data_IF_418672077251
#
_entry.id   IF_418672077251
#
_cell.length_a   1.000
_cell.length_b   1.000
_cell.length_c   1.000
_cell.angle_alpha   90.00
_cell.angle_beta   90.00
_cell.angle_gamma   90.00
#
_symmetry.space_group_name_H-M   'P 1'
#
loop_
_entity.id
_entity.type
_entity.pdbx_description
1 polymer ?
#
# COMPACT_ATOMS: atom_id res chain seq x y z
N UNK A 1 -8.25 6.04 0.71
CA UNK A 1 -6.90 5.02 1.66
C UNK A 1 -7.95 3.98 1.36
N UNK A 2 -7.40 3.09 1.31
CA UNK A 2 -7.89 1.45 1.18
C UNK A 2 -6.86 0.64 2.37
N UNK A 3 -7.05 -0.53 3.01
CA UNK A 3 -6.68 -1.64 3.24
C UNK A 3 -6.36 -2.78 2.35
N UNK A 4 -5.57 -2.93 2.80
CA UNK A 4 -5.17 -4.59 2.13
C UNK A 4 -4.32 -5.41 3.28
N UNK A 5 -4.43 -6.14 3.28
CA UNK A 5 -4.21 -7.64 4.01
C UNK A 5 -2.83 -8.12 3.72
N UNK A 6 -2.05 -8.17 4.48
CA UNK A 6 -0.34 -8.52 4.00
C UNK A 6 -0.42 -9.97 3.42
N UNK A 7 -1.47 -10.75 3.25
CA UNK A 7 -1.21 -11.79 2.62
C UNK A 7 -1.68 -11.59 0.65
N UNK A 8 -2.43 -10.45 0.86
CA UNK A 8 -2.98 -9.47 -0.29
C UNK A 8 -2.14 -8.72 -1.09
N UNK A 9 -1.02 -8.51 -0.31
CA UNK A 9 0.24 -7.98 -0.57
C UNK A 9 0.95 -8.64 -1.13
N UNK A 10 1.53 -9.72 -0.40
CA UNK A 10 1.99 -10.59 -1.05
C UNK A 10 2.18 -11.09 -2.70
N UNK A 11 0.55 -11.65 -2.75
CA UNK A 11 0.39 -12.37 -4.20
C UNK A 11 -0.02 -11.16 -5.25
N UNK A 12 0.20 -10.03 -4.58
CA UNK A 12 -0.69 -9.38 -5.83
C UNK A 12 0.19 -7.58 -6.03
N UNK A 13 1.50 -7.66 -5.51
CA UNK A 13 2.79 -6.80 -5.18
C UNK A 13 2.31 -5.83 -6.37
N UNK A 14 2.51 -6.23 -7.58
CA UNK A 14 2.68 -5.66 -8.78
C UNK A 14 1.46 -4.77 -8.64
N UNK A 15 0.27 -5.15 -8.56
CA UNK A 15 -0.70 -4.01 -9.04
C UNK A 15 -1.11 -3.06 -7.71
N UNK A 16 -0.77 -4.00 -6.34
CA UNK A 16 -0.80 -2.70 -5.65
C UNK A 16 0.36 -1.28 -5.59
N UNK A 17 1.70 -2.06 -6.18
CA UNK A 17 2.64 -0.65 -6.33
C UNK A 17 2.04 -0.29 -7.84
N UNK A 18 1.40 -0.62 -8.50
CA UNK A 18 1.05 0.21 -9.89
C UNK A 18 -0.24 1.40 -9.31
N UNK A 19 -1.32 0.77 -8.17
CA UNK A 19 -2.22 1.71 -7.41
C UNK A 19 -1.33 2.79 -7.02
N UNK A 20 -0.06 2.25 -6.08
CA UNK A 20 0.36 3.71 -4.89
C UNK A 20 1.34 4.33 -5.78
N UNK A 21 2.02 4.08 -7.13
CA UNK A 21 2.48 5.14 -8.19
C UNK A 21 1.40 5.91 -8.60
N UNK A 22 0.25 5.35 -8.84
CA UNK A 22 -1.12 6.05 -9.07
C UNK A 22 -1.63 7.30 -8.16
N UNK A 23 -0.78 7.04 -7.03
CA UNK A 23 -0.78 8.12 -5.50
C UNK A 23 -2.20 7.78 -4.84
N UNK A 24 -2.45 6.41 -5.11
CA UNK A 24 -2.86 5.99 -3.73
C UNK A 24 -2.46 5.55 -2.39
N UNK A 25 -2.91 5.73 -1.12
CA UNK A 25 -2.41 5.37 -0.05
C UNK A 25 -3.03 4.14 0.46
N UNK A 26 -2.28 3.46 0.47
CA UNK A 26 -2.53 1.76 0.77
C UNK A 26 -2.36 1.60 2.62
N UNK A 27 -2.90 0.92 3.41
CA UNK A 27 -2.99 0.59 4.59
C UNK A 27 -3.23 -0.73 4.77
N UNK A 28 -1.70 -1.36 5.35
CA UNK A 28 -1.55 -2.62 5.27
C UNK A 28 -1.66 -2.94 6.75
N UNK A 29 -2.36 -4.13 6.31
CA UNK A 29 -3.15 -5.10 7.69
C UNK A 29 -2.55 -6.48 7.79
N UNK A 30 -2.55 -6.71 9.30
CA UNK A 30 -1.99 -8.63 9.66
C UNK A 30 -3.04 -8.25 10.79
N UNK A 31 -3.46 -9.61 10.15
CA UNK A 31 -4.67 -10.05 11.14
C UNK A 31 -5.97 -8.82 11.73
N UNK A 32 -6.24 -8.13 10.71
CA UNK A 32 -7.42 -6.73 11.02
C UNK A 32 -6.51 -5.76 11.81
N UNK A 33 -5.65 -5.70 11.91
CA UNK A 33 -4.84 -4.72 13.02
C UNK A 33 -3.59 -3.97 11.60
N UNK A 34 -3.61 -2.58 11.52
CA UNK A 34 -3.18 -1.68 10.67
C UNK A 34 -1.57 -2.21 11.16
N UNK A 35 -0.73 -1.91 10.26
CA UNK A 35 0.73 -2.61 11.05
C UNK A 35 1.47 -1.51 10.09
N UNK A 36 1.18 -0.80 8.69
CA UNK A 36 1.87 -0.38 8.26
C UNK A 36 1.37 0.64 6.66
N UNK A 37 1.77 0.94 6.13
CA UNK A 37 1.20 2.41 4.83
C UNK A 37 2.29 2.30 3.87
N UNK A 38 1.82 2.17 2.77
CA UNK A 38 1.96 1.83 1.53
C UNK A 38 2.16 3.99 0.94
N UNK A 39 3.14 4.56 0.19
CA UNK A 39 2.67 5.87 -0.12
C UNK A 39 3.65 5.73 -1.25
N UNK A 40 3.26 7.11 -2.51
CA UNK A 40 4.04 6.71 -3.43
C UNK A 40 5.80 7.68 -2.78
N UNK A 41 6.59 6.92 -3.63
CA UNK A 41 7.67 6.99 -3.49
C UNK A 41 8.30 8.31 -4.06
N UNK A 42 7.21 9.13 -4.91
CA UNK A 42 7.62 10.58 -5.79
C UNK A 42 8.09 11.28 -4.72
N UNK A 43 9.23 11.82 -4.82
CA UNK A 43 10.15 12.88 -4.66
C UNK A 43 9.46 14.63 -4.84
N UNK A 44 8.42 14.69 -4.31
CA UNK A 44 7.95 15.44 -3.93
C UNK A 44 8.60 16.05 -3.02
N UNK A 45 9.88 17.02 -3.23
CA UNK A 45 10.86 17.75 -1.60
C UNK A 45 9.25 18.40 -1.05
N UNK A 46 9.27 18.08 0.27
CA UNK A 46 8.00 19.38 1.14
C UNK A 46 9.44 19.84 1.16
#
# INVERSE_FOLDING_TARGET
MADVAARDLRNRTHEILARVEGGEEVAITVHGRHVARLVTASERPQ
#
